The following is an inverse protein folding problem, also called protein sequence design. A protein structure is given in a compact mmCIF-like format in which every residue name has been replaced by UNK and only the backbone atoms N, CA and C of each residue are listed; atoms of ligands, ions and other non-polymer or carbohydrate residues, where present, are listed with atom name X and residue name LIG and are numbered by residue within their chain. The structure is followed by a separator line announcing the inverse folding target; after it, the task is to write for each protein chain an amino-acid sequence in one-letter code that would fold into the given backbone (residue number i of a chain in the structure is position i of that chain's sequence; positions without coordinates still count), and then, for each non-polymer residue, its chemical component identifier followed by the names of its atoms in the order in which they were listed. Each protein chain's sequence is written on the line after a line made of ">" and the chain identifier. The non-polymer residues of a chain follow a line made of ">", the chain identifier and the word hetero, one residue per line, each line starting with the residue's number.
data_IF_336904751066
#
_entry.id   IF_336904751066
#
_cell.length_a   1.000
_cell.length_b   1.000
_cell.length_c   1.000
_cell.angle_alpha   90.00
_cell.angle_beta   90.00
_cell.angle_gamma   90.00
#
_symmetry.space_group_name_H-M   'P 1'
#
loop_
_entity.id
_entity.type
_entity.pdbx_description
1 polymer ?
#
# COMPACT_ATOMS: atom_id res chain seq x y z
N UNK A 1 -2.48 1.91 10.09
CA UNK A 1 -2.25 1.23 10.96
C UNK A 1 -0.45 0.86 10.54
N UNK A 2 0.08 0.12 11.64
CA UNK A 2 1.53 0.04 11.85
C UNK A 2 1.51 -1.65 11.24
N UNK A 3 2.29 -1.65 9.69
CA UNK A 3 3.04 -2.81 9.06
C UNK A 3 4.95 -2.78 9.88
N UNK A 4 5.26 -4.28 9.99
CA UNK A 4 6.81 -4.63 10.30
C UNK A 4 7.42 -4.46 8.71
N UNK A 5 8.12 -3.95 8.01
CA UNK A 5 8.92 -3.74 6.96
C UNK A 5 10.22 -3.38 7.15
N UNK A 6 11.08 -4.24 6.16
CA UNK A 6 12.71 -4.05 5.91
C UNK A 6 12.91 -3.21 4.99
N UNK A 7 13.53 -1.91 5.44
CA UNK A 7 14.17 -1.60 3.75
C UNK A 7 15.32 -2.52 2.71
N UNK A 8 15.11 -2.57 1.72
CA UNK A 8 16.37 -3.14 1.04
C UNK A 8 16.71 -2.34 -0.07
N UNK A 9 16.14 -1.52 -0.37
CA UNK A 9 16.69 -0.47 -1.41
C UNK A 9 16.11 0.88 -1.55
N UNK A 10 17.18 2.01 -1.57
CA UNK A 10 16.40 3.29 -1.54
C UNK A 10 17.23 4.01 -2.61
N UNK A 11 16.20 4.70 -3.77
CA UNK A 11 16.55 4.74 -5.04
C UNK A 11 18.23 5.70 -5.19
N UNK A 12 19.25 5.98 -6.18
CA UNK A 12 19.50 6.77 -6.34
C UNK A 12 19.61 8.21 -6.53
N UNK A 13 18.48 7.94 -7.12
CA UNK A 13 18.11 9.51 -7.81
C UNK A 13 17.11 9.77 -7.46
N UNK A 14 15.78 9.27 -6.82
CA UNK A 14 14.69 9.81 -5.94
C UNK A 14 14.66 9.06 -4.66
N UNK A 15 15.40 10.35 -3.74
CA UNK A 15 15.77 9.25 -2.44
C UNK A 15 14.38 9.18 -1.65
N UNK A 16 13.01 9.56 -2.11
CA UNK A 16 11.76 8.64 -1.83
C UNK A 16 11.63 7.44 -1.84
N UNK A 17 11.91 7.29 -3.04
CA UNK A 17 11.44 5.60 -3.85
C UNK A 17 12.27 4.57 -3.01
N UNK A 18 11.62 3.85 -2.23
CA UNK A 18 12.33 2.59 -1.42
C UNK A 18 11.82 1.67 -1.84
N UNK A 19 12.24 0.27 -2.05
CA UNK A 19 11.94 -1.38 -1.82
C UNK A 19 11.99 -1.62 -0.59
N UNK A 20 11.36 -2.20 -0.18
CA UNK A 20 11.10 -2.78 1.62
C UNK A 20 10.60 -4.13 1.16
N UNK A 21 10.79 -4.81 2.36
CA UNK A 21 10.22 -6.45 2.23
C UNK A 21 8.91 -6.07 3.24
N UNK A 22 7.72 -6.83 2.93
CA UNK A 22 6.68 -7.08 4.38
C UNK A 22 5.96 -7.86 3.61
N UNK A 23 5.78 -8.67 5.40
CA UNK A 23 5.47 -10.19 5.10
C UNK A 23 5.74 -10.87 3.92
N UNK A 24 7.36 -10.98 3.67
CA UNK A 24 7.92 -11.74 2.24
C UNK A 24 7.36 -11.57 1.08
N UNK A 25 7.54 -9.97 1.14
CA UNK A 25 6.52 -9.70 -0.69
C UNK A 25 7.80 -8.34 -0.54
N UNK A 26 8.14 -8.04 -1.86
CA UNK A 26 9.12 -7.11 -2.11
C UNK A 26 7.94 -5.98 -2.49
N UNK A 27 8.10 -5.34 -2.46
CA UNK A 27 6.87 -3.84 -2.69
C UNK A 27 7.95 -2.58 -2.94
N UNK A 28 7.69 -2.02 -3.64
CA UNK A 28 8.08 -0.59 -3.76
C UNK A 28 7.10 0.31 -3.77
N UNK A 29 7.77 1.89 -3.01
CA UNK A 29 6.91 2.90 -2.40
C UNK A 29 7.10 3.89 -2.43
N UNK A 30 6.77 5.09 -1.94
CA UNK A 30 7.62 6.44 -1.62
C UNK A 30 7.50 7.35 -0.16
N UNK A 31 8.51 6.90 0.18
CA UNK A 31 8.66 8.20 1.61
C UNK A 31 8.41 9.44 2.31
N UNK A 32 7.18 9.20 2.50
CA UNK A 32 6.59 10.31 2.49
C UNK A 32 7.11 11.41 3.79
N UNK A 33 7.79 10.44 4.56
CA UNK A 33 8.40 11.35 6.07
C UNK A 33 9.75 11.75 6.00
N UNK A 34 9.73 12.92 6.76
CA UNK A 34 10.67 13.49 6.95
C UNK A 34 12.09 12.68 7.48
N UNK A 35 12.23 11.05 7.70
CA UNK A 35 12.89 10.38 8.39
C UNK A 35 13.98 10.23 7.47
N UNK A 36 14.89 9.93 7.67
CA UNK A 36 16.41 9.09 7.08
C UNK A 36 15.95 7.80 7.56
N UNK A 37 15.59 6.64 6.79
CA UNK A 37 15.62 5.33 6.52
C UNK A 37 17.01 5.13 6.29
N UNK A 38 17.53 3.55 6.87
CA UNK A 38 18.59 2.93 6.41
C UNK A 38 18.41 1.84 6.26
N UNK A 39 19.10 1.08 4.79
CA UNK A 39 18.88 0.16 3.70
C UNK A 39 19.25 -1.33 5.13
N UNK A 40 18.95 -2.47 5.03
CA UNK A 40 19.02 -3.17 6.09
C UNK A 40 18.33 -2.90 7.49
N UNK A 41 17.53 -2.42 7.57
CA UNK A 41 17.51 -2.21 9.17
C UNK A 41 15.59 -2.50 9.02
N UNK A 42 14.92 -2.94 9.89
CA UNK A 42 13.43 -2.91 10.09
C UNK A 42 13.00 -1.55 10.86
N UNK A 43 11.97 -1.55 10.51
CA UNK A 43 10.62 -0.09 10.71
C UNK A 43 9.38 -0.46 11.37
N UNK A 44 8.75 0.20 11.82
CA UNK A 44 6.98 0.14 11.65
C UNK A 44 6.64 0.99 11.04
N UNK A 45 6.25 1.10 10.07
CA UNK A 45 5.34 1.72 8.98
C UNK A 45 3.98 1.97 8.43
N UNK A 46 3.43 3.26 8.68
CA UNK A 46 1.97 3.38 7.97
C UNK A 46 2.37 3.28 6.46
N UNK A 47 1.27 2.76 5.48
CA UNK A 47 1.20 2.18 4.20
C UNK A 47 -0.39 2.93 3.46
N UNK A 48 -0.25 4.05 3.00
CA UNK A 48 -1.42 4.88 2.22
C UNK A 48 -1.21 3.98 0.78
N UNK A 49 -2.56 4.77 0.03
CA UNK A 49 -2.14 4.92 -1.42
C UNK A 49 -2.08 6.18 -1.92
N UNK A 50 -1.53 6.50 -3.08
CA UNK A 50 -1.77 7.79 -4.01
C UNK A 50 -2.74 7.34 -5.73
N UNK A 51 -3.17 8.35 -5.18
CA UNK A 51 -3.85 8.27 -6.57
C UNK A 51 -3.85 10.04 -7.54
N UNK A 52 -3.00 10.03 -8.85
CA UNK A 52 -3.65 11.27 -9.63
C UNK A 52 -4.80 11.69 -9.84
N UNK A 53 -6.03 10.76 -10.01
CA UNK A 53 -7.08 10.65 -10.45
C UNK A 53 -7.92 10.54 -9.32
N UNK A 54 -9.39 10.27 -9.71
CA UNK A 54 -10.62 9.57 -8.48
C UNK A 54 -9.99 8.06 -8.23
N UNK A 55 -9.95 8.27 -7.87
CA UNK A 55 -9.74 6.46 -6.57
C UNK A 55 -11.02 5.71 -7.19
N UNK A 56 -11.09 4.77 -7.95
CA UNK A 56 -12.27 3.39 -8.50
C UNK A 56 -12.08 1.98 -7.42
N UNK A 57 -12.73 1.94 -7.03
CA UNK A 57 -12.84 0.11 -6.13
C UNK A 57 -14.65 -0.42 -6.78
N UNK A 58 -13.66 -2.01 -6.84
CA UNK A 58 -14.88 -2.27 -7.45
C UNK A 58 -14.74 -3.72 -6.80
N UNK A 59 -16.34 -4.47 -6.28
CA UNK A 59 -16.27 -5.60 -5.55
C UNK A 59 -15.81 -7.32 -6.65
N UNK A 60 -14.89 -7.89 -5.91
CA UNK A 60 -14.18 -9.21 -6.13
C UNK A 60 -15.66 -10.11 -5.96
N UNK A 61 -16.12 -10.20 -7.20
CA UNK A 61 -17.60 -10.98 -7.21
C UNK A 61 -17.43 -12.71 -7.10
N UNK A 62 -16.42 -13.33 -7.89
CA UNK A 62 -16.03 -14.68 -7.87
C UNK A 62 -14.96 -15.53 -6.87
N UNK A 63 -13.56 -14.55 -7.32
CA UNK A 63 -12.76 -15.10 -6.83
C UNK A 63 -12.12 -13.76 -5.74
N UNK A 64 -12.32 -14.67 -4.30
CA UNK A 64 -11.68 -13.72 -3.20
C UNK A 64 -10.84 -13.66 -2.75
N UNK A 65 -9.71 -12.99 -2.83
CA UNK A 65 -8.24 -13.18 -2.83
C UNK A 65 -7.59 -11.79 -2.31
N UNK A 66 -6.21 -11.99 -1.54
CA UNK A 66 -5.11 -10.97 -1.24
C UNK A 66 -4.22 -11.31 -2.32
N UNK A 67 -3.72 -10.05 -2.80
CA UNK A 67 -2.80 -9.94 -3.78
C UNK A 67 -2.56 -8.62 -3.76
N UNK A 68 -1.19 -8.23 -4.07
CA UNK A 68 -0.58 -6.91 -5.00
C UNK A 68 0.02 -7.68 -6.21
N UNK A 69 -0.42 -6.49 -7.14
CA UNK A 69 0.38 -6.82 -8.35
C UNK A 69 1.06 -5.75 -8.97
N UNK A 70 2.32 -5.68 -9.18
CA UNK A 70 2.60 -4.45 -9.72
C UNK A 70 2.98 -3.81 -11.02
N UNK A 71 2.08 -2.93 -11.79
CA UNK A 71 1.76 -2.87 -12.90
C UNK A 71 3.31 -1.69 -13.19
N UNK A 72 2.56 -1.12 -14.59
CA UNK A 72 4.11 -0.18 -15.24
C UNK A 72 3.70 1.01 -14.46
N UNK A 73 5.21 1.70 -14.39
CA UNK A 73 5.30 3.33 -13.66
C UNK A 73 5.03 3.32 -12.06
N UNK A 74 5.26 2.21 -11.32
CA UNK A 74 5.53 1.62 -9.93
C UNK A 74 3.82 1.67 -9.50
N UNK A 75 2.95 1.69 -10.14
CA UNK A 75 1.66 1.36 -10.01
C UNK A 75 1.19 0.04 -9.77
N UNK A 76 -0.04 -0.03 -8.75
CA UNK A 76 -0.64 -1.12 -8.26
C UNK A 76 -1.85 -1.43 -8.58
N UNK A 77 -1.86 -2.55 -8.73
CA UNK A 77 -3.46 -3.53 -8.88
C UNK A 77 -3.22 -4.10 -7.31
N UNK A 78 -4.36 -3.72 -6.74
CA UNK A 78 -4.20 -4.28 -5.31
C UNK A 78 -5.76 -5.07 -5.17
N UNK A 79 -5.31 -6.40 -4.49
CA UNK A 79 -6.60 -7.22 -4.55
C UNK A 79 -6.79 -7.23 -2.80
N UNK A 80 -7.81 -7.01 -2.18
CA UNK A 80 -7.97 -7.21 -0.66
C UNK A 80 -9.17 -7.21 0.22
N UNK A 81 -9.04 -7.17 0.98
CA UNK A 81 -10.62 -7.22 2.12
C UNK A 81 -10.58 -5.66 2.32
N UNK A 82 -11.71 -4.83 2.16
CA UNK A 82 -11.83 -3.44 2.99
C UNK A 82 -12.62 -4.00 4.74
N UNK A 83 -11.84 -3.55 4.97
CA UNK A 83 -12.22 -3.78 6.80
C UNK A 83 -12.62 -2.14 7.31
N UNK A 84 -12.95 -2.34 8.26
CA UNK A 84 -13.46 -1.22 9.04
C UNK A 84 -12.52 0.26 9.16
N UNK A 85 -13.00 1.28 9.57
CA UNK A 85 -11.80 2.15 9.76
C UNK A 85 -10.82 2.69 9.15
N UNK A 86 -11.59 2.23 7.63
CA UNK A 86 -10.43 2.68 5.90
C UNK A 86 -9.06 1.87 6.35
N UNK A 87 -9.51 0.80 6.58
CA UNK A 87 -8.32 -0.49 6.72
C UNK A 87 -8.45 -1.14 5.51
N UNK A 88 -7.51 -1.44 4.44
CA UNK A 88 -7.55 -2.55 3.41
C UNK A 88 -6.64 -3.32 3.37
N UNK A 89 -6.98 -4.65 3.59
CA UNK A 89 -5.85 -5.92 3.90
C UNK A 89 -5.57 -6.16 3.03
N UNK A 90 -4.30 -6.42 1.87
CA UNK A 90 -4.09 -7.05 0.99
C UNK A 90 -3.18 -8.03 1.38
N UNK A 91 -2.61 -8.95 2.31
CA UNK A 91 -1.52 -9.24 3.22
C UNK A 91 -0.72 -8.53 3.76
N UNK A 92 -1.57 -7.14 3.83
CA UNK A 92 -0.82 -6.20 5.29
C UNK A 92 -1.64 -5.20 4.63
N UNK A 93 -1.28 -4.69 5.79
CA UNK A 93 -2.58 -3.27 6.03
C UNK A 93 -2.24 -1.96 5.04
N UNK A 94 -3.04 -1.44 4.31
CA UNK A 94 -2.93 -0.07 3.78
C UNK A 94 -3.82 0.84 4.47
N UNK A 95 -3.79 1.92 4.74
CA UNK A 95 -5.13 2.98 5.43
C UNK A 95 -4.71 4.20 4.56
N UNK A 96 -6.16 4.97 4.48
CA UNK A 96 -6.24 5.95 3.42
C UNK A 96 -7.46 6.19 3.76
N UNK A 97 -7.73 7.56 3.88
CA UNK A 97 -9.13 8.57 3.95
C UNK A 97 -9.56 8.12 2.26
N UNK A 98 -8.96 8.16 1.36
CA UNK A 98 -9.99 8.23 0.22
C UNK A 98 -10.87 7.11 0.36
N UNK A 99 -10.46 5.86 1.29
CA UNK A 99 -11.80 5.11 1.70
C UNK A 99 -12.78 5.03 1.74
N UNK A 100 -13.19 6.30 2.98
CA UNK A 100 -14.29 6.93 3.40
C UNK A 100 -15.09 7.13 2.59
N UNK A 101 -15.27 7.35 1.37
CA UNK A 101 -16.24 7.27 -0.01
C UNK A 101 -17.06 5.75 -0.46
N UNK A 102 -15.95 4.96 0.22
CA UNK A 102 -16.42 3.52 -0.12
C UNK A 102 -16.76 2.42 1.05
N UNK A 103 -17.08 3.12 2.11
CA UNK A 103 -18.01 2.55 3.13
C UNK A 103 -19.00 1.41 2.99
N UNK A 104 -19.74 1.56 1.80
CA UNK A 104 -20.39 0.87 1.61
C UNK A 104 -20.15 -0.83 0.95
N UNK A 105 -18.50 -1.01 1.10
CA UNK A 105 -17.73 -1.92 0.65
C UNK A 105 -17.28 -2.80 1.46
N UNK A 106 -17.83 -2.30 3.07
CA UNK A 106 -16.63 -2.58 4.03
C UNK A 106 -17.22 -3.94 4.46
N UNK A 107 -16.27 -4.93 4.36
CA UNK A 107 -16.01 -6.24 4.57
C UNK A 107 -16.54 -7.12 3.67
N UNK A 108 -16.29 -6.42 2.18
CA UNK A 108 -16.12 -6.74 1.02
C UNK A 108 -14.87 -7.03 0.61
N UNK A 109 -14.29 -8.45 -0.21
CA UNK A 109 -12.96 -8.08 -1.31
C UNK A 109 -13.09 -7.21 -2.20
N UNK A 110 -11.88 -6.33 -2.49
CA UNK A 110 -12.27 -5.53 -3.09
C UNK A 110 -11.01 -5.44 -4.04
N UNK A 111 -11.26 -5.20 -5.46
CA UNK A 111 -9.94 -4.43 -6.28
C UNK A 111 -9.97 -2.94 -6.45
N UNK A 112 -9.07 -2.78 -6.77
CA UNK A 112 -8.26 -1.28 -6.88
C UNK A 112 -7.29 -1.00 -7.56
N UNK A 113 -7.05 -0.11 -8.83
CA UNK A 113 -5.59 0.57 -8.92
C UNK A 113 -5.35 1.55 -8.74
N UNK A 114 -3.73 1.54 -8.24
CA UNK A 114 -3.34 2.64 -7.53
C UNK A 114 -2.12 3.33 -7.77
N UNK A 115 -1.57 4.43 -8.40
CA UNK A 115 -0.84 5.25 -9.21
C UNK A 115 0.66 4.88 -8.04
N UNK A 116 0.59 4.99 -6.76
CA UNK A 116 1.45 4.87 -6.22
C UNK A 116 1.29 4.14 -4.81
N UNK A 117 2.17 3.12 -3.61
CA UNK A 117 2.35 3.09 -2.27
C UNK A 117 3.29 4.27 -1.99
N UNK A 118 2.19 4.94 -0.73
CA UNK A 118 3.11 5.98 -0.15
C UNK A 118 3.55 5.36 1.90
N UNK A 119 4.85 5.83 2.00
CA UNK A 119 5.04 5.12 3.49
C UNK A 119 5.45 5.72 4.27
N UNK A 120 4.97 6.28 5.42
CA UNK A 120 5.30 6.77 6.53
C UNK A 120 5.84 6.49 7.98
N UNK A 121 6.89 6.89 8.61
CA UNK A 121 7.51 5.92 9.37
C UNK A 121 7.48 6.99 10.82
N UNK A 122 7.20 6.97 11.59
CA UNK A 122 7.32 7.95 12.93
C UNK A 122 8.33 7.33 13.79
#
# INVERSE_FOLDING_TARGET
>A
MKNKILICRIDPIIEEEIDFLINKQKVTGFNTSPQEIIVNKEYEAEIDIFVNDALTIEEQIEDKFKKIENITNGGYILFGKLLKDNILDVGFFITSDLFEDYKYLEGQYVCLQVDRLQVSFD
#
